data_IF_431999418446
#
_entry.id   IF_431999418446
#
_cell.length_a   1.000
_cell.length_b   1.000
_cell.length_c   1.000
_cell.angle_alpha   90.00
_cell.angle_beta   90.00
_cell.angle_gamma   90.00
#
_symmetry.space_group_name_H-M   'P 1'
#
loop_
_entity.id
_entity.type
_entity.pdbx_description
1 polymer ?
#
# COMPACT_ATOMS: atom_id res chain seq x y z
N UNK A 1 -18.49 -7.92 28.35
CA UNK A 1 -18.02 -7.44 26.94
C UNK A 1 -17.67 -6.21 26.80
N UNK A 2 -17.95 -5.09 27.07
CA UNK A 2 -17.89 -4.15 27.47
C UNK A 2 -16.65 -3.41 27.62
N UNK A 3 -16.33 -3.79 29.10
CA UNK A 3 -14.90 -3.97 29.85
C UNK A 3 -13.64 -4.49 28.98
N UNK A 4 -13.86 -5.63 27.91
CA UNK A 4 -12.60 -6.05 27.49
C UNK A 4 -12.58 -5.53 26.08
N UNK A 5 -13.57 -4.85 25.11
CA UNK A 5 -13.45 -4.16 24.10
C UNK A 5 -12.70 -2.93 24.38
N UNK A 6 -13.06 -2.00 25.86
CA UNK A 6 -12.33 -1.10 26.21
C UNK A 6 -10.76 -0.94 26.44
N UNK A 7 -10.58 -2.30 27.64
CA UNK A 7 -9.27 -2.38 27.70
C UNK A 7 -8.72 -2.82 26.77
N UNK A 8 -9.08 -3.42 25.33
CA UNK A 8 -8.34 -3.64 23.99
C UNK A 8 -7.80 -2.48 23.69
N UNK A 9 -9.06 -1.70 23.21
CA UNK A 9 -8.75 -0.01 22.54
C UNK A 9 -8.33 0.96 23.34
N UNK A 10 -8.33 0.87 24.63
CA UNK A 10 -7.60 1.79 25.73
C UNK A 10 -6.23 1.07 25.66
N UNK A 11 -5.58 0.03 25.81
CA UNK A 11 -4.35 -0.63 25.40
C UNK A 11 -3.90 -0.50 24.10
N UNK A 12 -4.29 -0.83 23.47
CA UNK A 12 -3.86 -0.19 21.87
C UNK A 12 -3.25 0.76 21.59
N UNK A 13 -4.41 1.89 22.46
CA UNK A 13 -4.16 3.36 21.96
C UNK A 13 -3.22 4.05 22.81
N UNK A 14 -2.90 3.34 24.29
CA UNK A 14 -2.09 3.64 25.33
C UNK A 14 -0.64 3.41 24.43
N UNK A 15 -0.81 1.77 24.41
CA UNK A 15 0.65 1.10 23.86
C UNK A 15 1.20 1.80 22.62
N UNK A 16 0.06 2.77 21.97
CA UNK A 16 0.54 3.40 20.66
C UNK A 16 1.14 4.74 20.92
N UNK A 17 0.30 5.57 21.93
CA UNK A 17 0.68 6.60 22.74
C UNK A 17 2.09 6.96 23.26
N UNK A 18 2.53 5.67 23.98
CA UNK A 18 4.00 5.93 24.93
C UNK A 18 4.74 5.47 23.79
N UNK A 19 4.75 4.51 22.63
CA UNK A 19 5.26 4.49 21.48
C UNK A 19 5.81 6.04 20.94
N UNK A 20 4.73 6.33 20.10
CA UNK A 20 4.56 7.84 19.43
C UNK A 20 6.06 8.63 20.31
N UNK A 21 6.70 8.79 21.45
CA UNK A 21 8.27 8.93 21.86
C UNK A 21 8.89 8.68 21.37
N UNK A 22 9.55 7.68 21.20
CA UNK A 22 10.82 7.24 20.95
C UNK A 22 10.74 6.30 19.39
N UNK A 23 9.77 6.37 18.08
CA UNK A 23 9.51 5.73 17.50
C UNK A 23 9.47 6.66 16.04
N UNK A 24 9.92 6.72 14.79
CA UNK A 24 10.09 7.45 14.07
C UNK A 24 8.54 7.21 13.51
N UNK A 25 7.83 8.32 12.78
CA UNK A 25 6.53 8.47 12.22
C UNK A 25 6.13 6.99 11.59
N UNK A 26 7.25 7.00 10.75
CA UNK A 26 7.05 6.29 9.80
C UNK A 26 6.89 4.49 9.74
N UNK A 27 7.47 4.22 11.57
CA UNK A 27 6.71 3.13 11.96
C UNK A 27 5.38 2.66 12.11
N UNK A 28 5.06 4.13 12.72
CA UNK A 28 3.68 3.90 12.67
C UNK A 28 2.62 3.56 11.60
N UNK A 29 3.30 3.64 10.14
CA UNK A 29 2.51 3.96 9.01
C UNK A 29 2.58 2.16 8.95
N UNK A 30 4.13 1.77 9.22
CA UNK A 30 4.27 -0.01 9.21
C UNK A 30 3.01 -0.75 9.46
N UNK A 31 2.90 -0.66 11.24
CA UNK A 31 2.11 -1.00 12.27
C UNK A 31 0.15 -1.00 11.45
N UNK A 32 0.00 0.17 10.99
CA UNK A 32 -1.35 0.73 10.28
C UNK A 32 -1.65 -0.23 9.39
N UNK A 33 -0.62 -0.72 8.32
CA UNK A 33 -0.65 -1.86 7.85
C UNK A 33 -0.37 -2.76 8.20
N UNK A 34 0.17 -3.43 8.79
CA UNK A 34 -0.08 -5.17 9.34
C UNK A 34 -1.61 -5.00 9.51
N UNK A 35 -2.18 -4.10 10.67
CA UNK A 35 -3.29 -4.14 11.24
C UNK A 35 -4.47 -3.85 9.71
N UNK A 36 -4.51 -3.31 9.18
CA UNK A 36 -5.42 -3.25 8.18
C UNK A 36 -5.11 -4.56 6.99
N UNK A 37 -3.75 -5.22 6.58
CA UNK A 37 -3.67 -6.71 6.18
C UNK A 37 -4.57 -7.63 6.95
N UNK A 38 -4.55 -7.70 8.59
CA UNK A 38 -5.28 -8.45 9.11
C UNK A 38 -6.69 -8.33 8.88
N UNK A 39 -7.23 -7.05 8.68
CA UNK A 39 -8.64 -6.30 8.06
C UNK A 39 -9.06 -7.44 6.66
N UNK A 40 -7.98 -7.28 6.11
CA UNK A 40 -7.91 -7.98 4.83
C UNK A 40 -8.30 -9.34 5.01
N UNK A 41 -7.33 -10.03 5.91
CA UNK A 41 -7.63 -11.91 5.79
C UNK A 41 -8.68 -12.00 6.43
N UNK A 42 -9.06 -11.01 7.27
CA UNK A 42 -10.86 -11.48 7.93
C UNK A 42 -11.30 -11.61 6.56
N UNK A 43 -11.84 -10.58 5.77
CA UNK A 43 -13.11 -10.30 4.55
C UNK A 43 -13.38 -11.84 4.32
N UNK A 44 -12.53 -12.84 4.17
CA UNK A 44 -12.64 -14.45 3.71
C UNK A 44 -13.71 -15.00 4.47
N UNK A 45 -14.05 -14.19 6.24
CA UNK A 45 -14.81 -15.04 6.86
C UNK A 45 -15.94 -14.24 7.26
N UNK A 46 -15.57 -12.54 6.83
CA UNK A 46 -16.95 -11.88 7.09
C UNK A 46 -17.77 -11.97 5.34
N UNK A 47 -17.29 -12.58 4.42
CA UNK A 47 -17.90 -12.68 3.03
C UNK A 47 -18.37 -14.21 3.36
N UNK A 48 -17.87 -15.06 3.37
CA UNK A 48 -18.89 -16.60 4.53
C UNK A 48 -19.62 -16.56 5.36
N UNK A 49 -19.35 -15.97 6.72
CA UNK A 49 -20.26 -15.98 7.71
C UNK A 49 -21.18 -14.74 7.84
N UNK A 50 -21.38 -13.65 7.24
CA UNK A 50 -22.44 -12.72 7.21
C UNK A 50 -22.97 -12.46 5.87
N UNK A 51 -22.20 -12.65 4.83
CA UNK A 51 -22.87 -12.31 3.48
C UNK A 51 -23.31 -13.49 3.28
N UNK A 52 -23.12 -14.96 3.57
CA UNK A 52 -23.41 -16.61 3.65
C UNK A 52 -23.18 -16.56 1.94
N UNK A 53 -22.19 -16.25 1.34
CA UNK A 53 -21.77 -16.18 0.15
C UNK A 53 -21.02 -18.20 0.33
N UNK A 54 -21.20 -18.78 -1.24
CA UNK A 54 -20.31 -19.90 -0.90
C UNK A 54 -18.82 -19.35 -1.50
N UNK A 55 -18.15 -20.80 -0.54
CA UNK A 55 -16.58 -20.31 -0.60
C UNK A 55 -16.05 -20.31 -1.36
N UNK A 56 -16.55 -20.56 -3.10
CA UNK A 56 -15.52 -20.47 -3.82
C UNK A 56 -16.10 -19.08 -4.66
N UNK A 57 -17.03 -18.39 -4.55
CA UNK A 57 -17.85 -17.25 -4.43
C UNK A 57 -17.06 -15.87 -3.79
N UNK A 58 -17.29 -16.21 -2.53
CA UNK A 58 -16.06 -15.49 -2.04
C UNK A 58 -14.32 -15.69 -1.95
N UNK A 59 -13.75 -16.54 -2.09
CA UNK A 59 -12.94 -16.56 -2.83
C UNK A 59 -12.22 -16.02 -3.88
N UNK A 60 -13.27 -15.96 -4.76
CA UNK A 60 -13.30 -15.31 -6.13
C UNK A 60 -13.28 -14.19 -6.06
N UNK A 61 -13.88 -13.31 -5.27
CA UNK A 61 -14.23 -11.50 -5.03
C UNK A 61 -12.40 -11.40 -4.46
N UNK A 62 -12.35 -11.85 -3.56
CA UNK A 62 -10.67 -11.89 -2.92
C UNK A 62 -9.57 -12.32 -3.57
N UNK A 63 -9.71 -13.10 -4.36
CA UNK A 63 -8.40 -13.42 -5.49
C UNK A 63 -8.74 -11.84 -6.92
N UNK A 64 -10.00 -11.60 -6.87
CA UNK A 64 -10.32 -10.93 -7.84
C UNK A 64 -9.22 -9.23 -7.67
N UNK A 65 -9.83 -8.70 -6.31
CA UNK A 65 -8.63 -8.42 -5.14
C UNK A 65 -7.57 -8.02 -5.17
N UNK A 66 -6.94 -9.30 -4.86
CA UNK A 66 -5.46 -9.66 -4.97
C UNK A 66 -5.27 -8.93 -6.18
N UNK A 67 -5.77 -9.75 -6.91
CA UNK A 67 -5.02 -9.87 -8.63
C UNK A 67 -5.08 -8.19 -9.19
N UNK A 68 -6.14 -7.36 -9.05
CA UNK A 68 -6.33 -5.59 -9.01
C UNK A 68 -5.29 -4.64 -8.38
N UNK A 69 -4.83 -5.40 -6.60
CA UNK A 69 -4.07 -4.95 -6.37
C UNK A 69 -2.36 -5.29 -6.89
N UNK A 70 -2.15 -6.56 -7.03
CA UNK A 70 -0.80 -6.54 -7.85
C UNK A 70 -0.91 -5.71 -9.54
N UNK A 71 -1.82 -5.68 -10.20
CA UNK A 71 -1.69 -4.69 -11.37
C UNK A 71 -1.53 -3.76 -11.47
N UNK A 72 -1.88 -2.58 -9.91
CA UNK A 72 -1.68 -1.50 -9.65
C UNK A 72 -0.84 -1.26 -9.23
N UNK A 73 0.32 -2.09 -9.05
CA UNK A 73 1.25 -1.74 -8.74
C UNK A 73 2.28 -0.93 -10.12
N UNK A 74 1.95 -1.60 -10.93
CA UNK A 74 3.23 -0.66 -12.16
C UNK A 74 2.32 0.69 -12.60
N UNK A 75 1.00 1.01 -12.90
CA UNK A 75 0.49 2.60 -13.05
C UNK A 75 0.96 3.23 -11.71
N UNK A 76 0.93 2.37 -10.31
CA UNK A 76 1.20 3.29 -9.32
C UNK A 76 3.19 4.10 -9.62
N UNK A 77 3.68 2.74 -9.11
CA UNK A 77 5.55 2.86 -9.75
C UNK A 77 5.60 4.00 -10.56
N UNK A 78 5.31 3.56 -11.52
CA UNK A 78 5.35 4.83 -12.97
C UNK A 78 4.64 6.81 -12.22
N UNK A 79 3.58 6.46 -11.76
CA UNK A 79 3.71 7.67 -10.88
C UNK A 79 4.46 8.21 -10.21
N UNK A 80 4.42 7.15 -9.32
CA UNK A 80 5.96 7.84 -8.15
C UNK A 80 7.24 8.47 -9.24
N UNK A 81 7.49 7.42 -10.29
CA UNK A 81 9.24 7.74 -10.70
C UNK A 81 8.69 8.79 -11.71
N UNK A 82 7.91 9.15 -12.31
CA UNK A 82 7.51 10.26 -13.37
C UNK A 82 6.85 11.98 -12.58
N UNK A 83 6.42 11.57 -11.60
CA UNK A 83 5.13 12.73 -11.25
C UNK A 83 5.50 13.09 -9.43
N UNK A 84 4.88 12.31 -8.66
CA UNK A 84 5.16 12.43 -7.49
C UNK A 84 6.22 12.14 -6.48
N UNK A 85 6.91 11.44 -6.85
CA UNK A 85 7.92 11.07 -5.58
C UNK A 85 7.08 10.09 -4.19
N UNK A 86 8.56 9.52 -3.55
CA UNK A 86 7.73 8.26 -2.73
C UNK A 86 7.05 9.28 -1.56
N UNK A 87 7.03 10.20 -0.98
CA UNK A 87 6.52 10.96 0.17
C UNK A 87 5.12 11.21 -0.38
N UNK A 88 4.87 11.58 -1.23
CA UNK A 88 3.42 12.35 -1.81
C UNK A 88 2.63 11.24 -2.21
N UNK A 89 3.31 10.05 -2.55
CA UNK A 89 2.26 8.68 -3.10
C UNK A 89 2.46 8.27 -1.82
N UNK A 90 3.15 7.72 -0.88
CA UNK A 90 2.66 7.62 0.95
C UNK A 90 1.63 8.12 1.27
N UNK A 91 1.75 9.57 0.74
CA UNK A 91 0.81 10.28 1.97
C UNK A 91 -1.03 9.77 0.85
N UNK A 92 -0.56 10.10 -0.29
CA UNK A 92 -2.38 9.79 -1.09
C UNK A 92 -3.08 8.54 -1.20
N UNK A 93 -1.71 7.66 -1.04
CA UNK A 93 -2.12 6.35 -0.46
C UNK A 93 -2.67 5.83 0.54
N UNK A 94 -2.04 6.38 1.62
CA UNK A 94 -2.38 6.43 2.77
C UNK A 94 -3.87 7.14 2.96
N UNK A 95 -3.79 8.08 2.50
CA UNK A 95 -5.87 8.35 3.01
C UNK A 95 -6.11 7.73 1.95
N UNK A 96 -6.17 7.29 0.86
CA UNK A 96 -6.88 6.50 0.20
C UNK A 96 -7.47 5.08 0.76
N UNK A 97 -6.25 4.56 1.64
CA UNK A 97 -6.59 3.32 2.24
C UNK A 97 -7.32 3.44 3.45
N UNK A 98 -6.94 4.11 3.77
CA UNK A 98 -7.93 4.83 5.71
C UNK A 98 -9.06 5.08 5.04
N UNK A 99 -9.87 5.82 3.67
CA UNK A 99 -11.03 6.15 3.37
C UNK A 99 -11.62 4.57 2.93
N UNK A 100 -10.91 3.83 2.15
CA UNK A 100 -10.78 2.47 1.75
C UNK A 100 -11.99 1.56 3.17
N UNK A 101 -11.03 1.19 3.93
CA UNK A 101 -11.22 0.70 5.53
C UNK A 101 -12.22 1.36 6.11
N UNK A 102 -12.40 2.75 5.93
CA UNK A 102 -13.78 3.70 6.73
C UNK A 102 -15.06 2.72 5.74
N UNK A 103 -14.90 2.90 4.88
CA UNK A 103 -16.19 2.35 3.76
C UNK A 103 -16.30 0.90 4.12
N UNK A 104 -15.18 0.18 4.17
CA UNK A 104 -15.72 -1.32 4.64
C UNK A 104 -16.36 -1.34 5.92
N UNK A 105 -16.17 -0.56 6.85
CA UNK A 105 -16.16 -0.39 8.30
C UNK A 105 -17.86 -0.08 8.01
N UNK A 106 -18.44 0.95 7.57
CA UNK A 106 -19.54 1.68 6.93
C UNK A 106 -20.80 0.48 6.41
N UNK A 107 -19.75 -0.69 5.69
CA UNK A 107 -20.76 -1.29 4.72
C UNK A 107 -21.26 -2.37 5.89
N UNK A 108 -20.83 -2.66 6.85
CA UNK A 108 -21.30 -3.60 8.01
C UNK A 108 -22.87 -3.29 8.23
N UNK A 109 -23.32 -4.08 8.41
CA UNK A 109 -25.12 -3.84 8.64
C UNK A 109 -25.48 -3.26 9.96
N UNK A 110 -24.99 -3.39 11.01
CA UNK A 110 -24.86 -2.50 12.37
C UNK A 110 -24.38 -0.64 12.04
N UNK A 111 -24.13 -0.65 11.07
CA UNK A 111 -23.29 0.94 11.41
C UNK A 111 -24.02 1.55 10.16
N UNK A 112 -25.32 1.09 8.66
CA UNK A 112 -25.67 1.85 8.02
C UNK A 112 -26.71 1.69 8.57
N UNK A 113 -27.58 0.66 9.02
CA UNK A 113 -28.77 -0.16 9.53
C UNK A 113 -30.01 1.26 9.69
N UNK A 114 -29.66 2.26 10.44
CA UNK A 114 -30.26 3.42 10.66
C UNK A 114 -30.83 4.42 9.75
N UNK A 115 -29.65 4.29 8.66
CA UNK A 115 -30.06 5.58 7.14
C UNK A 115 -30.67 5.02 6.12
N UNK A 116 -30.31 3.55 6.12
CA UNK A 116 -30.54 2.61 4.88
C UNK A 116 -32.61 1.88 5.58
N UNK A 117 -32.07 1.81 6.43
CA UNK A 117 -33.94 1.66 7.06
C UNK A 117 -34.01 -0.07 7.12
N UNK A 118 -32.48 -0.53 7.11
CA UNK A 118 -32.36 -2.10 7.41
C UNK A 118 -32.03 -2.74 8.47
N UNK A 119 -32.05 -4.08 8.69
CA UNK A 119 -31.96 -4.33 10.07
C UNK A 119 -30.32 -4.42 10.35
N UNK A 120 -29.96 -4.47 11.61
CA UNK A 120 -28.97 -3.97 12.35
C UNK A 120 -27.90 -5.63 12.46
N UNK A 121 -28.01 -6.50 12.25
CA UNK A 121 -28.04 -8.05 12.64
C UNK A 121 -27.11 -8.46 11.64
N UNK A 122 -26.08 -9.08 11.56
CA UNK A 122 -25.44 -9.69 10.48
C UNK A 122 -25.70 -10.98 9.75
N UNK A 123 -26.85 -10.63 9.49
CA UNK A 123 -27.75 -11.45 8.42
C UNK A 123 -27.32 -11.10 6.67
N UNK A 124 -27.92 -11.72 5.41
CA UNK A 124 -27.41 -11.19 4.35
C UNK A 124 -28.66 -10.42 3.87
N UNK A 125 -29.94 -10.90 4.48
CA UNK A 125 -31.06 -10.55 4.69
C UNK A 125 -30.68 -8.13 5.03
N UNK A 126 -30.18 -8.24 5.62
CA UNK A 126 -29.79 -6.99 6.48
C UNK A 126 -28.62 -6.27 5.39
N UNK A 127 -28.08 -6.63 4.24
CA UNK A 127 -27.33 -6.36 3.19
C UNK A 127 -27.90 -5.71 2.46
N UNK A 128 -28.29 -4.75 2.31
CA UNK A 128 -29.04 -4.10 1.23
C UNK A 128 -27.83 -3.51 -0.14
N UNK A 129 -28.68 -2.58 -1.14
CA UNK A 129 -27.36 -2.37 -2.39
C UNK A 129 -26.29 -1.31 -1.59
N UNK A 130 -26.92 -0.60 -0.82
CA UNK A 130 -25.92 1.08 -0.35
C UNK A 130 -24.43 0.20 0.21
N UNK A 131 -24.96 -1.00 0.96
CA UNK A 131 -23.69 -1.52 1.82
C UNK A 131 -22.85 -2.56 0.77
N UNK A 132 -23.32 -3.07 -0.01
CA UNK A 132 -22.87 -3.28 -1.43
C UNK A 132 -21.79 -2.57 -2.12
N UNK A 133 -22.79 -1.83 -2.20
CA UNK A 133 -21.74 -0.38 -3.18
C UNK A 133 -20.29 0.48 -2.32
N UNK A 134 -20.89 0.45 -1.21
CA UNK A 134 -19.78 0.35 -0.26
C UNK A 134 -18.65 -0.33 -0.48
N UNK A 135 -19.03 -1.50 0.26
CA UNK A 135 -18.05 -2.52 0.08
C UNK A 135 -17.11 -2.72 -1.11
N UNK A 136 -17.88 -2.42 -2.52
CA UNK A 136 -16.94 -2.83 -3.59
C UNK A 136 -15.70 -1.71 -3.99
N UNK A 137 -16.60 -0.06 -3.51
CA UNK A 137 -15.96 0.88 -3.50
C UNK A 137 -14.79 0.66 -2.69
N UNK A 138 -14.73 0.29 -0.98
CA UNK A 138 -14.12 -0.08 -0.52
C UNK A 138 -12.74 -0.88 -0.87
N UNK A 139 -13.01 -1.77 -1.49
CA UNK A 139 -11.82 -2.97 -2.16
C UNK A 139 -11.51 -2.56 -2.68
N UNK A 140 -11.59 -1.11 -4.32
CA UNK A 140 -11.01 -0.32 -5.14
C UNK A 140 -10.21 1.02 -4.50
N UNK A 141 -10.66 1.36 -3.23
CA UNK A 141 -9.56 2.38 -2.37
C UNK A 141 -8.82 1.26 -1.52
N UNK A 142 -8.90 0.47 -0.98
CA UNK A 142 -7.94 0.02 -0.19
C UNK A 142 -6.72 -1.00 -1.21
N UNK A 143 -6.97 -1.38 -2.37
CA UNK A 143 -6.20 -2.06 -3.44
C UNK A 143 -5.10 -1.05 -4.02
N UNK A 144 -6.02 0.25 -4.29
CA UNK A 144 -4.92 1.93 -4.73
C UNK A 144 -4.16 2.26 -2.93
N UNK A 145 -5.00 2.39 -1.65
CA UNK A 145 -4.12 2.65 -1.23
C UNK A 145 -2.80 1.71 -0.81
N UNK A 146 -2.45 0.00 -1.00
CA UNK A 146 -2.19 -1.05 -0.19
C UNK A 146 -1.33 -1.08 -1.48
N UNK A 147 -1.34 -0.79 -3.08
CA UNK A 147 -0.56 -0.58 -4.05
C UNK A 147 0.51 0.19 -3.87
N UNK A 148 0.03 1.48 -3.73
CA UNK A 148 1.14 2.20 -3.16
C UNK A 148 1.90 2.74 -2.07
N UNK A 149 1.50 1.39 -1.34
CA UNK A 149 1.94 1.65 0.39
C UNK A 149 3.33 0.27 -0.11
N UNK A 150 3.02 -0.55 -1.23
CA UNK A 150 3.85 -1.50 -1.23
C UNK A 150 5.27 -0.93 -1.95
N UNK A 151 4.59 -0.14 -3.51
CA UNK A 151 5.88 0.13 -4.26
C UNK A 151 6.77 1.55 -2.86
N UNK A 152 6.27 2.31 -2.41
CA UNK A 152 7.03 3.90 -1.56
C UNK A 152 7.33 3.83 -0.31
N UNK A 153 6.64 2.93 0.48
CA UNK A 153 6.77 2.95 1.58
C UNK A 153 8.65 2.19 2.22
N UNK A 154 9.06 1.39 1.16
CA UNK A 154 10.16 0.34 1.52
C UNK A 154 11.54 1.75 0.51
N UNK A 155 11.11 2.41 -0.07
CA UNK A 155 11.77 3.62 -1.06
C UNK A 155 12.03 4.87 -0.37
N UNK A 156 10.66 4.82 0.69
CA UNK A 156 10.97 6.17 1.43
C UNK A 156 11.73 5.83 2.74
N UNK A 157 11.48 4.77 3.52
CA UNK A 157 12.56 3.80 4.41
C UNK A 157 13.81 4.44 4.15
N UNK A 158 14.30 3.57 3.16
CA UNK A 158 15.82 3.81 2.65
C UNK A 158 16.04 5.20 2.57
N UNK A 159 15.90 5.95 1.99
CA UNK A 159 15.65 7.39 1.46
C UNK A 159 15.83 8.20 3.03
N UNK A 160 15.48 7.59 4.39
CA UNK A 160 15.35 8.29 5.63
C UNK A 160 16.99 7.61 6.22
N UNK A 161 17.93 6.29 5.85
CA UNK A 161 18.37 6.08 5.92
C UNK A 161 20.08 5.60 5.47
N UNK A 162 20.06 7.20 4.39
CA UNK A 162 21.25 7.28 4.02
C UNK A 162 22.18 6.87 4.80
N UNK A 163 23.20 6.78 3.84
CA UNK A 163 25.18 6.57 4.51
C UNK A 163 25.67 7.21 5.75
N UNK A 164 25.63 8.49 5.57
CA UNK A 164 25.83 9.13 6.34
C UNK A 164 25.32 9.11 8.04
N UNK A 165 24.31 8.14 8.14
CA UNK A 165 23.66 7.89 9.75
C UNK A 165 24.19 6.62 10.35
N UNK A 166 24.87 5.70 9.04
CA UNK A 166 24.99 4.32 9.23
C UNK A 166 26.69 4.82 9.88
N UNK A 167 27.65 5.49 9.25
CA UNK A 167 28.98 5.59 10.10
C UNK A 167 29.07 6.32 11.33
N UNK A 168 27.74 7.01 12.02
CA UNK A 168 27.78 7.10 13.93
C UNK A 168 27.51 5.57 14.39
N UNK A 169 27.13 4.45 13.85
CA UNK A 169 26.38 3.64 14.42
C UNK A 169 27.72 2.83 15.70
N UNK A 170 27.24 2.92 17.13
CA UNK A 170 28.00 2.15 17.76
C UNK A 170 27.40 0.83 17.86
N UNK A 171 28.09 -0.31 18.01
CA UNK A 171 27.85 -1.70 18.79
C UNK A 171 26.35 -1.58 19.48
N UNK A 172 26.16 -0.99 20.51
CA UNK A 172 25.34 -0.32 21.48
C UNK A 172 24.26 0.38 21.04
N UNK A 173 23.84 1.51 19.97
CA UNK A 173 22.91 1.61 19.35
C UNK A 173 22.52 0.85 18.14
N UNK A 174 23.25 -0.34 17.58
CA UNK A 174 22.53 -1.19 16.87
C UNK A 174 21.90 -2.13 17.60
N UNK A 175 22.49 -2.75 18.61
CA UNK A 175 21.49 -3.48 19.45
C UNK A 175 20.33 -2.70 20.15
N UNK A 176 20.48 -1.88 20.51
CA UNK A 176 18.94 -1.16 20.91
C UNK A 176 18.09 -0.76 19.47
N UNK A 177 18.58 -0.82 18.52
CA UNK A 177 17.42 -0.45 17.29
C UNK A 177 17.16 -1.59 17.13
N UNK A 178 17.87 -3.21 16.92
CA UNK A 178 17.40 -4.12 16.51
C UNK A 178 16.40 -4.60 18.03
N UNK A 179 16.81 -4.69 18.78
CA UNK A 179 15.50 -5.22 20.15
C UNK A 179 14.29 -4.28 19.94
N UNK A 180 14.59 -2.86 19.62
CA UNK A 180 13.78 -1.82 19.22
C UNK A 180 12.75 -2.31 18.31
N UNK A 181 12.94 -2.64 16.71
CA UNK A 181 12.74 -3.42 15.84
C UNK A 181 11.99 -4.86 16.10
N UNK A 182 12.57 -5.58 16.90
CA UNK A 182 11.66 -6.63 17.51
C UNK A 182 10.51 -6.28 18.13
N UNK A 183 10.64 -5.66 19.16
CA UNK A 183 9.43 -4.80 19.88
C UNK A 183 8.33 -4.69 19.35
N UNK A 184 9.08 -3.99 18.17
CA UNK A 184 8.08 -3.04 17.34
C UNK A 184 7.04 -4.45 16.01
N UNK A 185 7.51 -5.48 16.17
CA UNK A 185 6.95 -6.13 15.44
C UNK A 185 6.10 -6.92 16.05
N UNK A 186 6.33 -7.10 17.75
CA UNK A 186 5.95 -8.19 18.25
C UNK A 186 4.88 -7.95 18.86
N UNK A 187 4.02 -6.36 19.35
CA UNK A 187 3.03 -5.75 20.43
C UNK A 187 2.31 -5.44 19.06
N UNK A 188 2.26 -4.88 17.29
CA UNK A 188 1.10 -5.65 17.19
C UNK A 188 0.62 -6.81 16.18
N UNK A 189 1.38 -7.65 16.22
CA UNK A 189 0.73 -9.34 16.54
C UNK A 189 -0.14 -9.59 17.50
N UNK A 190 0.23 -8.95 18.53
CA UNK A 190 -0.43 -9.25 20.00
C UNK A 190 -1.77 -8.42 19.82
N UNK A 191 -1.83 -7.17 19.21
CA UNK A 191 -3.17 -6.25 19.40
C UNK A 191 -3.91 -7.09 18.21
N UNK A 192 -3.26 -7.53 16.97
CA UNK A 192 -4.17 -8.47 16.10
C UNK A 192 -4.26 -9.52 16.65
N UNK A 193 -4.23 -10.75 17.41
CA UNK A 193 -4.61 -11.21 18.03
C UNK A 193 -5.82 -11.43 18.96
N UNK A 194 -5.65 -10.29 19.99
CA UNK A 194 -6.27 -9.53 20.26
C UNK A 194 -7.82 -9.49 19.41
N UNK A 195 -7.54 -8.53 18.36
CA UNK A 195 -8.94 -8.08 17.80
C UNK A 195 -9.47 -9.69 17.02
N UNK A 196 -9.08 -10.64 17.04
CA UNK A 196 -9.91 -11.76 16.88
C UNK A 196 -10.90 -11.87 17.36
N UNK A 197 -10.69 -12.08 18.88
CA UNK A 197 -11.75 -12.55 20.00
C UNK A 197 -12.97 -11.23 19.87
N UNK A 198 -12.82 -10.28 19.05
CA UNK A 198 -13.96 -9.55 19.50
C UNK A 198 -14.59 -10.23 18.58
N UNK A 199 -16.16 -10.29 19.13
CA UNK A 199 -16.98 -11.01 18.05
C UNK A 199 -18.28 -9.71 16.74
N UNK A 200 -17.98 -8.19 17.06
CA UNK A 200 -18.39 -7.28 16.34
C UNK A 200 -17.53 -7.44 14.93
N UNK A 201 -17.84 -7.35 13.74
CA UNK A 201 -17.51 -7.18 12.23
C UNK A 201 -17.23 -5.42 11.91
N UNK A 202 -17.95 -4.94 12.54
CA UNK A 202 -17.70 -3.33 12.70
C UNK A 202 -16.82 -3.05 13.68
N UNK A 203 -16.33 -3.44 14.54
CA UNK A 203 -15.39 -2.93 15.92
C UNK A 203 -13.87 -3.46 15.14
N UNK A 204 -13.80 -5.06 14.29
CA UNK A 204 -12.57 -5.76 13.40
C UNK A 204 -12.60 -5.11 12.41
N UNK A 205 -13.49 -4.25 11.90
CA UNK A 205 -12.73 -3.01 10.55
C UNK A 205 -12.34 -1.92 11.12
N UNK A 206 -13.24 -1.36 11.84
CA UNK A 206 -13.12 -0.10 12.22
C UNK A 206 -12.04 -0.14 13.16
N UNK A 207 -11.76 -0.83 14.20
CA UNK A 207 -10.13 -0.75 14.55
C UNK A 207 -8.76 -0.29 13.52
N UNK A 208 -9.00 -1.03 12.79
CA UNK A 208 -7.76 -0.92 11.64
C UNK A 208 -7.79 0.66 11.23
N UNK A 209 -9.44 0.57 10.43
CA UNK A 209 -9.82 2.00 9.94
C UNK A 209 -9.17 3.41 10.98
N UNK A 210 -9.64 3.63 11.82
CA UNK A 210 -9.04 4.66 12.70
C UNK A 210 -7.55 5.18 13.16
N UNK A 211 -7.16 3.63 13.11
CA UNK A 211 -5.35 3.47 13.48
C UNK A 211 -4.70 4.04 11.81
N UNK A 212 -5.31 3.80 11.44
CA UNK A 212 -4.55 3.80 9.77
C UNK A 212 -4.89 5.18 9.61
N UNK A 213 -5.90 6.00 9.83
CA UNK A 213 -6.06 7.21 9.74
C UNK A 213 -5.44 8.32 10.88
N UNK A 214 -5.33 7.60 12.15
CA UNK A 214 -4.38 8.14 12.71
C UNK A 214 -2.93 8.38 12.42
N UNK A 215 -2.39 7.03 11.94
CA UNK A 215 -1.18 6.96 11.52
C UNK A 215 -0.94 7.99 10.60
N UNK A 216 -2.16 8.35 9.35
CA UNK A 216 -1.57 8.93 8.37
C UNK A 216 -1.58 10.31 8.89
N UNK A 217 -2.49 10.80 9.61
CA UNK A 217 -2.32 12.12 10.20
C UNK A 217 -1.06 12.41 10.84
N UNK A 218 -0.11 11.52 11.71
CA UNK A 218 0.84 11.39 12.55
C UNK A 218 2.08 11.48 11.21
N UNK A 219 2.02 10.75 10.19
CA UNK A 219 2.95 10.61 9.26
C UNK A 219 2.69 12.20 8.40
N UNK A 220 1.97 12.41 8.25
CA UNK A 220 1.52 14.27 8.02
C UNK A 220 2.03 15.50 8.52
N UNK A 221 2.10 14.84 9.87
CA UNK A 221 2.68 15.89 10.81
C UNK A 221 4.51 15.62 10.87
N UNK A 222 5.00 15.10 10.70
CA UNK A 222 6.30 14.59 10.55
C UNK A 222 6.90 15.33 8.74
N UNK A 223 5.94 15.66 8.22
CA UNK A 223 6.12 16.27 7.09
C UNK A 223 7.52 17.16 7.01
N UNK A 224 7.75 17.94 8.17
CA UNK A 224 8.59 18.97 8.04
C UNK A 224 10.11 18.45 8.72
N UNK A 225 10.00 17.18 8.94
CA UNK A 225 11.83 16.70 9.03
C UNK A 225 12.11 15.27 8.18
N UNK A 226 11.24 15.14 7.31
CA UNK A 226 11.59 14.10 6.26
C UNK A 226 12.59 14.65 5.16
N UNK A 227 13.48 13.66 4.88
CA UNK A 227 14.14 14.13 3.87
C UNK A 227 13.52 13.51 2.66
N UNK A 228 12.80 13.93 1.69
CA UNK A 228 12.46 13.91 0.22
C UNK A 228 13.51 14.49 -1.08
N UNK A 229 13.47 12.82 -1.37
CA UNK A 229 14.28 12.80 -3.01
C UNK A 229 12.94 13.28 -3.88
N UNK A 230 14.01 14.10 -4.60
CA UNK A 230 12.70 14.28 -5.99
C UNK A 230 12.76 13.48 -7.23
N UNK A 231 11.36 12.98 -7.93
CA UNK A 231 11.75 11.77 -9.03
C UNK A 231 12.57 12.04 -10.29
N UNK A 232 13.03 10.97 -10.07
CA UNK A 232 14.47 11.01 -11.09
C UNK A 232 13.93 10.92 -12.57
N UNK A 233 12.49 10.50 -12.75
CA UNK A 233 11.57 9.84 -13.72
C UNK A 233 11.86 8.46 -14.36
N UNK A 234 10.71 7.69 -15.10
CA UNK A 234 10.40 6.75 -15.03
C UNK A 234 11.10 6.05 -15.40
N UNK A 235 11.73 4.71 -15.61
CA UNK A 235 12.45 3.89 -16.49
C UNK A 235 11.42 3.14 -17.46
N UNK A 236 10.02 3.27 -17.18
CA UNK A 236 9.28 2.39 -18.11
C UNK A 236 8.92 3.98 -18.82
N UNK A 237 9.35 5.17 -19.11
CA UNK A 237 9.03 5.33 -20.03
C UNK A 237 10.11 5.41 -21.34
N UNK A 238 11.43 5.36 -20.63
CA UNK A 238 12.34 4.44 -21.68
C UNK A 238 11.82 3.02 -22.84
N UNK A 239 11.36 2.17 -21.70
CA UNK A 239 10.53 0.89 -22.34
C UNK A 239 9.73 1.23 -23.18
N UNK A 240 8.72 2.07 -23.04
CA UNK A 240 7.78 2.99 -23.57
C UNK A 240 8.47 3.50 -24.92
N UNK A 241 9.25 4.48 -24.94
CA UNK A 241 9.71 5.07 -26.25
C UNK A 241 10.67 4.00 -26.93
N UNK A 242 11.63 2.99 -26.60
CA UNK A 242 12.02 2.17 -27.19
C UNK A 242 11.08 1.23 -28.23
N UNK A 243 9.97 0.56 -27.37
CA UNK A 243 8.73 -0.33 -27.67
C UNK A 243 8.04 0.66 -29.01
N UNK A 244 8.03 2.46 -28.56
CA UNK A 244 7.26 2.79 -29.75
C UNK A 244 8.26 3.22 -30.98
N UNK A 245 9.54 3.56 -30.35
CA UNK A 245 10.53 3.48 -31.71
C UNK A 245 10.47 2.52 -32.68
N UNK A 246 10.54 1.50 -31.87
CA UNK A 246 10.69 -0.22 -32.74
C UNK A 246 10.13 -0.35 -33.35
N UNK A 247 8.83 -0.43 -33.08
CA UNK A 247 7.55 -0.55 -33.99
C UNK A 247 6.87 0.05 -35.23
N UNK A 248 7.46 1.93 -34.59
CA UNK A 248 7.34 2.55 -35.97
C UNK A 248 8.61 2.02 -36.67
N UNK A 249 9.45 1.84 -36.50
CA UNK A 249 10.71 1.36 -37.06
C UNK A 249 10.57 0.18 -38.42
N UNK A 250 9.33 -0.56 -37.40
CA UNK A 250 9.08 -1.84 -38.01
C UNK A 250 7.95 -1.34 -39.35
N UNK A 251 7.61 -0.62 -38.81
CA UNK A 251 6.12 0.15 -40.22
C UNK A 251 7.07 1.09 -41.20
N UNK A 252 8.28 1.65 -40.75
CA UNK A 252 8.94 2.35 -42.18
C UNK A 252 9.79 1.57 -43.11
N UNK A 253 9.86 1.80 -44.34
CA UNK A 253 11.02 1.41 -45.34
C UNK A 253 12.37 1.79 -44.70
N UNK A 254 13.19 0.41 -44.45
CA UNK A 254 14.60 0.54 -44.02
C UNK A 254 14.99 1.54 -45.16
N UNK A 255 16.21 2.35 -44.96
CA UNK A 255 16.90 3.56 -45.41
C UNK A 255 17.58 2.74 -46.16
N UNK A 256 18.22 3.09 -47.66
CA UNK A 256 19.02 2.27 -48.04
C UNK A 256 20.58 2.33 -48.30
N UNK A 257 20.91 3.94 -47.79
CA UNK A 257 22.27 4.42 -47.27
C UNK A 257 22.20 4.32 -45.24
N UNK A 258 23.51 3.68 -45.16
CA UNK A 258 23.59 3.68 -44.14
C UNK A 258 24.02 5.01 -43.22
N UNK A 259 24.62 5.84 -44.11
CA UNK A 259 25.01 7.20 -43.82
C UNK A 259 23.87 8.01 -42.68
N UNK A 260 23.11 7.84 -43.16
CA UNK A 260 21.92 8.26 -42.13
C UNK A 260 21.48 7.52 -40.54
N UNK A 261 22.52 6.73 -40.17
CA UNK A 261 22.34 6.71 -38.77
C UNK A 261 22.75 7.14 -37.61
N UNK A 262 22.20 7.47 -36.84
CA UNK A 262 22.93 8.96 -35.86
C UNK A 262 23.55 7.92 -34.77
N UNK A 263 25.25 7.95 -35.62
CA UNK A 263 26.26 7.76 -35.54
C UNK A 263 26.85 9.07 -34.09
N UNK A 264 26.37 9.13 -32.85
CA UNK A 264 27.29 10.26 -31.96
C UNK A 264 28.65 10.22 -32.44
N UNK A 265 29.36 10.93 -33.32
CA UNK A 265 30.70 10.98 -33.56
C UNK A 265 31.19 12.18 -32.29
N UNK A 266 31.01 11.47 -31.10
CA UNK A 266 32.07 11.76 -29.70
C UNK A 266 31.76 11.45 -28.67
N UNK A 267 32.38 10.52 -28.09
CA UNK A 267 32.95 10.18 -27.07
C UNK A 267 33.78 8.96 -27.66
N UNK A 268 35.28 8.57 -27.39
CA UNK A 268 35.84 7.75 -27.41
C UNK A 268 35.66 6.80 -26.41
N UNK A 269 35.46 5.45 -26.45
CA UNK A 269 35.62 4.01 -25.44
C UNK A 269 34.28 3.55 -24.99
N UNK A 270 34.29 3.29 -26.39
CA UNK A 270 32.53 2.15 -26.29
C UNK A 270 32.69 1.31 -27.35
N UNK A 271 32.99 -0.02 -26.46
CA UNK A 271 33.74 -1.46 -27.59
C UNK A 271 31.84 -1.06 -28.76
N UNK A 272 32.32 -0.79 -29.84
CA UNK A 272 31.20 -1.03 -31.02
C UNK A 272 31.02 -2.40 -31.52
N UNK A 273 29.93 -2.99 -30.95
CA UNK A 273 29.51 -3.88 -30.86
C UNK A 273 29.35 -4.46 -33.15
N UNK A 274 29.61 -5.46 -33.17
CA UNK A 274 29.81 -5.64 -34.86
C UNK A 274 28.40 -5.88 -35.14
N UNK A 275 28.03 -5.15 -36.08
CA UNK A 275 26.61 -5.20 -36.87
C UNK A 275 26.25 -6.13 -36.82
N UNK A 276 24.80 -6.96 -36.13
CA UNK A 276 24.70 -8.37 -36.21
C UNK A 276 22.90 -8.20 -36.85
N UNK A 277 23.03 -9.50 -37.78
CA UNK A 277 21.80 -9.09 -38.43
C UNK A 277 20.37 -9.83 -37.65
N UNK A 278 20.73 -9.80 -36.35
CA UNK A 278 19.83 -10.42 -35.37
C UNK A 278 18.99 -9.42 -34.52
N UNK A 279 19.89 -8.14 -34.91
CA UNK A 279 18.88 -7.51 -33.97
C UNK A 279 18.19 -5.79 -35.49
N UNK A 280 18.06 -6.35 -36.32
CA UNK A 280 17.25 -5.66 -37.04
C UNK A 280 16.54 -4.33 -37.20
N UNK A 281 15.64 -4.82 -35.86
CA UNK A 281 14.43 -3.97 -35.47
C UNK A 281 14.60 -2.93 -34.28
N UNK A 282 15.50 -2.84 -33.42
CA UNK A 282 16.25 -2.08 -32.83
C UNK A 282 17.34 -1.18 -33.06
#
# INVERSE_FOLDING_TARGET
>A
MLSFVRIVVYGVLTCWFVLLSFIDPMIVLMWADLLAGYAMWMMMLYLTNVWKLNFTHAAAIINVFCGLTAIMLLPMQFLVDAFLGNYWMLLISSFAYSAGLGFLTMSTPPVLAKATGTCSLYEPECIGEGQKILFYTALALIALGLSGHLISLGAFIAEQFSEDVLDNFTSRTFITMFVGTYIAVLVPIGAVIAITYIRLWSIRFGIPAICTMVATLVFLSGSGSYNCVKPQGSSLTIVFRVLVAATSKMFCKCPKEADRLYETSGVDDVDLLPHSRHLRYL
#
